data_IF_333496178957
#
_entry.id   IF_333496178957
#
_cell.length_a   1.000
_cell.length_b   1.000
_cell.length_c   1.000
_cell.angle_alpha   90.00
_cell.angle_beta   90.00
_cell.angle_gamma   90.00
#
_symmetry.space_group_name_H-M   'P 1'
#
loop_
_entity.id
_entity.type
_entity.pdbx_description
1 polymer ?
#
# COMPACT_ATOMS: atom_id res chain seq x y z
N UNK A 1 21.15 75.06 -5.61
CA UNK A 1 19.89 75.31 -6.35
C UNK A 1 18.59 75.87 -5.42
N UNK A 2 18.41 76.77 -5.21
CA UNK A 2 17.54 77.94 -4.57
C UNK A 2 16.06 77.48 -5.53
N UNK A 3 15.08 77.28 -4.44
CA UNK A 3 13.58 77.27 -4.98
C UNK A 3 13.15 78.60 -4.95
N UNK A 4 13.22 79.13 -6.02
CA UNK A 4 12.29 80.64 -6.23
C UNK A 4 10.27 80.42 -6.37
N UNK A 5 10.14 81.95 -5.55
CA UNK A 5 8.65 81.45 -5.43
C UNK A 5 8.49 82.45 -6.12
N UNK A 6 8.02 83.18 -7.55
CA UNK A 6 7.70 83.96 -7.83
C UNK A 6 6.53 84.90 -7.79
N UNK A 7 5.80 84.65 -7.12
CA UNK A 7 4.22 85.02 -6.61
C UNK A 7 4.02 85.20 -4.81
N UNK A 8 5.16 85.22 -4.46
CA UNK A 8 5.48 86.01 -2.46
C UNK A 8 4.61 87.19 -2.79
N UNK A 9 3.38 88.31 -1.98
CA UNK A 9 3.21 88.99 -1.90
C UNK A 9 4.05 90.24 -1.29
N UNK A 10 4.25 91.52 -1.14
CA UNK A 10 5.60 92.53 -1.33
C UNK A 10 5.87 92.98 0.07
N UNK A 11 5.07 91.97 1.11
CA UNK A 11 5.44 92.25 2.43
C UNK A 11 6.80 91.62 2.81
N UNK A 12 7.51 91.39 2.05
CA UNK A 12 8.67 89.98 2.10
C UNK A 12 9.98 90.58 3.41
N UNK A 13 9.32 91.34 4.22
CA UNK A 13 10.84 91.71 6.01
C UNK A 13 10.50 91.17 6.77
N UNK A 14 9.41 90.03 7.02
CA UNK A 14 8.55 89.66 8.07
C UNK A 14 8.67 87.70 7.76
N UNK A 15 9.34 87.19 7.29
CA UNK A 15 9.14 85.71 6.67
C UNK A 15 10.36 85.40 8.14
N UNK A 16 10.97 85.88 8.40
CA UNK A 16 12.06 85.46 9.47
C UNK A 16 11.25 85.66 11.14
N UNK A 17 10.64 86.61 10.84
CA UNK A 17 9.39 86.85 12.21
C UNK A 17 7.93 86.04 11.91
N UNK A 18 7.67 85.31 10.79
CA UNK A 18 6.78 84.69 11.02
C UNK A 18 6.67 83.43 12.17
N UNK A 19 6.45 83.54 13.62
CA UNK A 19 6.37 82.36 14.43
C UNK A 19 5.03 81.51 14.11
N UNK A 20 5.54 80.18 14.01
CA UNK A 20 4.39 79.30 14.12
C UNK A 20 4.02 78.80 15.51
N UNK A 21 3.21 78.72 16.03
CA UNK A 21 3.16 78.03 17.46
C UNK A 21 2.58 76.34 17.33
N UNK A 22 3.93 76.22 18.24
CA UNK A 22 4.00 75.01 18.61
C UNK A 22 3.71 74.40 19.52
N UNK A 23 3.14 73.46 20.04
CA UNK A 23 2.66 72.77 20.94
C UNK A 23 4.44 72.21 21.88
N UNK A 24 4.66 72.21 22.21
CA UNK A 24 5.70 71.40 23.10
C UNK A 24 5.72 71.18 24.37
N UNK A 25 5.33 69.98 24.98
CA UNK A 25 5.39 69.23 26.20
C UNK A 25 3.65 70.04 27.01
N UNK A 26 2.96 70.85 26.50
CA UNK A 26 1.74 70.95 26.77
C UNK A 26 1.55 72.76 26.75
N UNK A 27 3.09 73.35 26.69
CA UNK A 27 3.33 74.49 25.76
C UNK A 27 3.56 75.47 24.68
N UNK A 28 2.90 76.62 24.43
CA UNK A 28 2.77 76.96 22.96
C UNK A 28 3.77 77.20 22.79
N UNK A 29 5.02 77.07 22.20
CA UNK A 29 6.63 77.32 21.90
C UNK A 29 6.41 78.12 20.62
N UNK A 30 6.69 79.65 20.11
CA UNK A 30 6.94 79.93 18.58
C UNK A 30 8.24 79.66 18.18
N UNK A 31 7.87 79.50 17.24
CA UNK A 31 9.41 78.62 16.19
C UNK A 31 8.93 79.21 14.80
N UNK A 32 10.83 79.62 14.33
CA UNK A 32 10.51 80.43 12.71
C UNK A 32 10.45 79.13 11.94
N UNK A 33 10.31 79.16 10.80
CA UNK A 33 9.60 78.04 9.68
C UNK A 33 11.50 77.67 9.39
N UNK A 34 12.27 77.89 9.99
CA UNK A 34 13.69 77.09 9.58
C UNK A 34 13.61 76.43 10.63
N UNK A 35 13.88 76.29 11.96
CA UNK A 35 13.55 75.73 13.17
C UNK A 35 12.18 74.53 13.08
N UNK A 36 11.84 74.77 12.55
CA UNK A 36 10.42 73.21 12.08
C UNK A 36 10.93 72.62 10.79
N UNK A 37 11.56 73.68 10.25
CA UNK A 37 12.28 72.65 8.75
C UNK A 37 13.47 71.23 9.42
N UNK A 38 14.42 72.12 10.53
CA UNK A 38 14.92 71.59 11.05
C UNK A 38 14.96 70.20 11.80
N UNK A 39 13.44 70.75 12.72
CA UNK A 39 13.02 69.07 13.73
C UNK A 39 12.70 68.41 12.69
N UNK A 40 11.46 68.50 11.35
CA UNK A 40 11.43 67.59 10.44
C UNK A 40 12.65 66.66 9.86
N UNK A 41 14.06 67.36 9.48
CA UNK A 41 14.89 66.75 8.68
C UNK A 41 16.33 66.35 9.86
N UNK A 42 16.20 66.48 11.08
CA UNK A 42 16.56 65.69 12.33
C UNK A 42 15.77 64.27 12.33
N UNK A 43 14.21 64.30 12.55
CA UNK A 43 12.99 63.35 12.55
C UNK A 43 13.83 62.27 11.22
N UNK A 44 13.80 62.81 9.99
CA UNK A 44 14.31 61.86 8.97
C UNK A 44 15.20 60.95 8.83
N UNK A 45 16.18 61.06 9.19
CA UNK A 45 17.84 59.82 9.43
C UNK A 45 17.02 58.22 10.30
N UNK A 46 16.15 58.99 11.37
CA UNK A 46 15.71 57.79 11.69
C UNK A 46 14.95 56.80 11.54
N UNK A 47 13.68 57.60 10.68
CA UNK A 47 12.81 56.92 9.91
C UNK A 47 12.90 55.90 8.26
N UNK A 48 13.91 56.64 8.04
CA UNK A 48 14.35 56.18 6.90
C UNK A 48 15.57 55.28 7.02
N UNK A 49 16.32 54.95 8.28
CA UNK A 49 16.57 53.93 8.55
C UNK A 49 16.23 52.73 9.15
N UNK A 50 15.08 52.97 10.28
CA UNK A 50 14.02 52.01 9.38
C UNK A 50 13.01 51.29 8.43
N UNK A 51 13.25 52.19 8.01
CA UNK A 51 12.76 51.89 5.97
C UNK A 51 13.85 51.27 5.44
N UNK A 52 15.21 51.13 5.85
CA UNK A 52 16.08 50.17 4.72
C UNK A 52 15.84 49.39 5.76
N UNK A 53 16.11 49.33 6.95
CA UNK A 53 15.53 47.69 7.79
C UNK A 53 14.90 46.94 7.41
N UNK A 54 13.60 47.63 7.35
CA UNK A 54 12.71 46.96 6.60
C UNK A 54 12.89 46.15 5.09
N UNK A 55 13.09 46.95 4.23
CA UNK A 55 13.65 46.91 3.09
C UNK A 55 14.54 45.56 3.33
N UNK A 56 15.74 45.17 3.82
CA UNK A 56 16.69 44.59 3.61
C UNK A 56 15.97 43.43 4.55
N UNK A 57 15.14 43.29 5.65
CA UNK A 57 14.38 42.29 6.27
C UNK A 57 13.56 41.49 5.33
N UNK A 58 13.13 42.06 4.30
CA UNK A 58 12.25 42.13 3.07
C UNK A 58 13.21 41.06 1.93
N UNK A 59 14.51 41.07 1.76
CA UNK A 59 15.36 41.01 1.18
C UNK A 59 15.37 42.03 -0.48
N UNK A 60 15.16 43.27 0.12
CA UNK A 60 15.41 44.11 -0.92
C UNK A 60 14.34 43.53 -2.31
N UNK A 61 13.56 42.98 -1.96
CA UNK A 61 12.55 42.63 -2.81
C UNK A 61 11.62 43.64 -3.26
N UNK A 62 11.56 44.44 -4.57
CA UNK A 62 10.32 45.53 -5.25
C UNK A 62 9.32 44.50 -5.07
N UNK A 63 9.19 43.17 -5.98
CA UNK A 63 7.83 42.19 -6.36
C UNK A 63 7.61 41.04 -5.31
N UNK A 64 8.32 41.71 -3.91
CA UNK A 64 7.79 40.47 -2.47
C UNK A 64 6.49 39.76 -2.84
N UNK A 65 5.54 40.25 -2.60
CA UNK A 65 4.09 39.54 -3.21
C UNK A 65 3.96 38.76 -4.07
N UNK A 66 4.22 39.02 -5.30
CA UNK A 66 4.44 38.33 -6.79
C UNK A 66 6.22 36.98 -6.57
N UNK A 67 7.20 37.37 -5.45
CA UNK A 67 7.62 35.87 -5.21
C UNK A 67 7.22 35.35 -4.61
N UNK A 68 6.41 35.43 -3.58
CA UNK A 68 5.62 34.84 -2.54
C UNK A 68 4.88 33.91 -3.54
N UNK A 69 4.23 35.03 -4.02
CA UNK A 69 2.76 34.05 -4.53
C UNK A 69 3.04 33.33 -5.67
N UNK A 70 4.68 33.27 -6.19
CA UNK A 70 5.18 32.27 -7.50
C UNK A 70 5.54 31.15 -6.17
N UNK A 71 6.33 31.19 -5.31
CA UNK A 71 6.93 30.35 -4.48
C UNK A 71 5.84 29.36 -3.70
N UNK A 72 4.37 29.71 -3.80
CA UNK A 72 3.45 29.24 -3.13
C UNK A 72 2.76 28.43 -4.27
N UNK A 73 3.15 28.94 -5.25
CA UNK A 73 2.33 28.32 -6.41
C UNK A 73 2.75 27.00 -6.99
N UNK A 74 4.00 26.97 -6.85
CA UNK A 74 5.06 25.51 -6.84
C UNK A 74 4.90 24.32 -5.87
N UNK A 75 3.61 24.61 -4.78
CA UNK A 75 3.44 23.76 -4.55
C UNK A 75 2.17 22.91 -4.42
N UNK A 76 1.99 21.72 -4.63
CA UNK A 76 1.01 20.95 -5.04
C UNK A 76 -0.25 21.20 -4.04
N UNK A 77 -1.25 21.37 -4.54
CA UNK A 77 -2.35 21.57 -3.71
C UNK A 77 -2.80 19.74 -3.02
N UNK A 78 -3.18 19.68 -2.07
CA UNK A 78 -3.61 17.99 -1.30
C UNK A 78 -4.74 17.78 -1.81
N UNK A 79 -5.64 18.50 -2.17
CA UNK A 79 -6.86 18.10 -3.13
C UNK A 79 -6.56 17.82 -4.33
N UNK A 80 -6.06 16.79 -5.49
CA UNK A 80 -6.00 16.57 -6.91
C UNK A 80 -6.82 15.39 -7.25
N UNK A 81 -7.16 16.15 -8.47
CA UNK A 81 -8.02 14.86 -9.43
C UNK A 81 -6.78 13.54 -10.26
N UNK A 82 -7.41 12.71 -10.28
CA UNK A 82 -6.52 11.92 -11.08
C UNK A 82 -5.60 12.27 -12.58
N UNK A 83 -4.49 12.51 -13.18
CA UNK A 83 -3.83 12.10 -14.08
C UNK A 83 -4.15 11.05 -14.69
N UNK A 84 -4.43 10.94 -16.33
CA UNK A 84 -3.88 9.60 -16.51
C UNK A 84 -2.30 9.19 -17.46
N UNK A 85 -2.18 8.69 -17.40
CA UNK A 85 -0.78 8.59 -18.18
C UNK A 85 -0.85 7.35 -18.95
N UNK A 86 0.18 7.11 -20.28
CA UNK A 86 -0.28 5.20 -20.33
C UNK A 86 0.91 4.87 -20.21
N UNK A 87 0.65 3.47 -19.79
CA UNK A 87 1.80 3.04 -19.75
C UNK A 87 2.86 2.66 -20.37
N UNK A 88 4.53 2.44 -20.54
CA UNK A 88 5.27 2.59 -21.02
C UNK A 88 6.45 1.48 -20.11
N UNK A 89 7.94 1.24 -20.86
CA UNK A 89 8.55 1.04 -20.20
C UNK A 89 9.39 1.24 -18.67
N UNK A 90 8.74 3.08 -19.15
CA UNK A 90 9.49 3.96 -18.07
C UNK A 90 8.27 4.97 -18.45
N UNK A 91 7.45 5.08 -16.83
CA UNK A 91 6.49 6.17 -17.10
C UNK A 91 6.86 7.09 -16.31
N UNK A 92 7.24 8.44 -16.55
CA UNK A 92 7.59 9.72 -16.03
C UNK A 92 6.53 10.02 -14.55
N UNK A 93 6.52 9.52 -13.45
CA UNK A 93 5.53 9.84 -12.32
C UNK A 93 6.09 11.44 -12.04
N UNK A 94 7.15 11.77 -12.06
CA UNK A 94 8.09 12.90 -11.83
C UNK A 94 7.49 14.07 -12.52
N UNK A 95 7.10 13.84 -13.70
CA UNK A 95 7.01 15.12 -14.69
C UNK A 95 4.84 15.83 -14.25
N UNK A 96 4.23 14.85 -13.95
CA UNK A 96 3.18 14.55 -13.68
C UNK A 96 2.24 15.92 -12.52
N UNK A 97 1.51 16.70 -13.10
CA UNK A 97 1.05 17.88 -11.98
C UNK A 97 0.13 17.38 -10.94
N UNK A 98 -0.17 16.01 -11.23
CA UNK A 98 -1.14 15.73 -10.06
C UNK A 98 -0.34 14.77 -9.19
N UNK A 99 -0.42 14.86 -8.04
CA UNK A 99 0.39 13.79 -6.67
C UNK A 99 -0.81 12.38 -7.07
N UNK A 100 -1.70 12.09 -7.79
CA UNK A 100 -2.69 11.05 -7.82
C UNK A 100 -2.52 10.70 -9.59
N UNK A 101 -2.26 9.76 -9.74
CA UNK A 101 -1.80 9.65 -10.90
C UNK A 101 -2.36 8.00 -11.20
N UNK A 102 -3.24 8.07 -12.47
CA UNK A 102 -4.07 6.63 -13.21
C UNK A 102 -3.18 6.26 -14.64
N UNK A 103 -2.52 5.14 -14.26
CA UNK A 103 -2.07 4.22 -15.43
C UNK A 103 -3.04 3.65 -16.33
N UNK A 104 -2.44 4.14 -17.20
CA UNK A 104 -3.59 3.29 -18.05
C UNK A 104 -2.61 2.32 -19.23
N UNK A 105 -3.44 1.50 -19.90
CA UNK A 105 -2.88 0.44 -20.96
C UNK A 105 -1.72 -0.69 -19.91
N UNK A 106 -1.36 -1.68 -20.47
CA UNK A 106 -0.91 -3.19 -20.34
C UNK A 106 0.73 -2.96 -20.56
N UNK A 107 1.18 -2.02 -21.03
CA UNK A 107 2.84 -2.30 -21.09
C UNK A 107 3.54 -2.64 -19.59
N UNK A 108 4.61 -3.40 -19.90
CA UNK A 108 5.20 -3.61 -18.85
C UNK A 108 5.69 -2.38 -18.03
N UNK A 109 6.05 -1.98 -16.65
CA UNK A 109 6.90 -1.19 -16.14
C UNK A 109 7.96 -1.56 -15.56
N UNK A 110 9.61 -0.77 -15.78
CA UNK A 110 10.43 -0.89 -15.33
C UNK A 110 11.25 0.59 -14.63
N UNK A 111 10.48 1.49 -15.15
CA UNK A 111 11.01 2.47 -13.93
C UNK A 111 9.47 3.75 -13.98
N UNK A 112 9.75 4.52 -13.10
CA UNK A 112 8.81 6.07 -12.77
C UNK A 112 9.39 7.05 -13.38
N UNK A 113 10.63 6.74 -13.89
CA UNK A 113 11.68 8.25 -14.12
C UNK A 113 12.01 9.14 -13.66
N UNK A 114 12.75 10.45 -13.50
CA UNK A 114 13.16 11.16 -12.89
C UNK A 114 12.56 11.92 -12.07
N UNK A 115 12.84 11.77 -10.95
CA UNK A 115 12.05 12.97 -9.88
C UNK A 115 12.82 12.94 -8.45
N UNK A 116 12.69 14.47 -8.13
CA UNK A 116 13.69 14.92 -6.96
C UNK A 116 13.15 14.04 -5.78
N UNK A 117 14.19 13.68 -5.01
CA UNK A 117 13.97 13.11 -3.56
C UNK A 117 13.25 13.66 -2.64
N UNK A 118 11.93 12.44 -2.20
CA UNK A 118 11.20 13.20 -1.36
C UNK A 118 9.60 13.01 -2.06
N UNK A 119 9.74 13.12 -3.65
CA UNK A 119 8.46 13.22 -4.47
C UNK A 119 7.32 11.87 -4.52
N UNK A 120 6.25 11.99 -3.51
CA UNK A 120 5.72 10.97 -3.92
C UNK A 120 3.98 10.91 -5.05
N UNK A 121 3.90 9.59 -5.08
CA UNK A 121 3.17 9.50 -5.93
C UNK A 121 1.86 8.48 -5.51
N UNK A 122 0.69 8.70 -5.62
CA UNK A 122 -0.29 7.56 -5.36
C UNK A 122 -1.17 7.31 -6.64
N UNK A 123 -0.67 6.23 -6.80
CA UNK A 123 -1.08 5.61 -8.62
C UNK A 123 -2.35 4.91 -8.11
N UNK A 124 -2.78 4.60 -9.10
CA UNK A 124 -4.24 3.72 -9.82
C UNK A 124 -4.23 2.96 -10.80
N UNK A 125 -3.94 1.87 -11.20
CA UNK A 125 -4.12 1.34 -12.33
C UNK A 125 -5.33 0.94 -13.08
N UNK A 126 -5.45 1.31 -14.24
CA UNK A 126 -6.73 0.66 -14.58
C UNK A 126 -7.36 -0.62 -15.40
N UNK A 127 -5.87 -1.12 -15.47
CA UNK A 127 -5.52 -2.54 -16.16
C UNK A 127 -4.85 -3.79 -15.98
N UNK A 128 -4.29 -4.66 -16.24
CA UNK A 128 -3.63 -5.43 -15.53
C UNK A 128 -2.06 -5.62 -16.15
N UNK A 129 -1.16 -4.88 -15.65
CA UNK A 129 0.64 -4.54 -16.30
C UNK A 129 1.68 -5.33 -15.36
N UNK A 130 2.59 -5.56 -15.82
CA UNK A 130 3.87 -5.98 -15.31
C UNK A 130 4.61 -4.65 -14.48
N UNK A 131 4.88 -4.59 -13.26
CA UNK A 131 5.94 -3.96 -13.00
C UNK A 131 6.85 -4.73 -12.44
N UNK A 132 7.95 -4.44 -12.90
CA UNK A 132 9.36 -5.26 -12.87
C UNK A 132 10.23 -4.78 -11.54
N UNK A 133 10.45 -5.32 -10.54
CA UNK A 133 11.35 -5.69 -9.58
C UNK A 133 12.91 -4.87 -10.08
N UNK A 134 13.72 -3.85 -9.36
CA UNK A 134 15.09 -3.55 -9.22
C UNK A 134 15.33 -3.07 -7.83
N UNK A 135 16.75 -3.64 -7.42
CA UNK A 135 17.10 -3.28 -6.26
C UNK A 135 17.50 -1.94 -5.89
N UNK A 136 17.41 -1.14 -6.90
CA UNK A 136 17.79 0.03 -7.11
C UNK A 136 17.22 1.09 -7.51
N UNK A 137 16.45 0.97 -8.92
CA UNK A 137 15.49 1.97 -9.49
C UNK A 137 14.12 1.55 -8.97
N UNK A 138 13.64 0.55 -9.14
CA UNK A 138 12.28 0.45 -8.91
C UNK A 138 12.04 -0.90 -7.80
N UNK A 139 12.29 -0.22 -6.17
CA UNK A 139 12.18 -1.05 -4.88
C UNK A 139 10.88 -1.61 -4.74
N UNK A 140 10.55 -2.20 -5.37
CA UNK A 140 8.90 -2.98 -5.11
C UNK A 140 8.60 -3.77 -3.46
N UNK A 141 8.03 -3.57 -3.04
CA UNK A 141 7.08 -4.21 -1.83
C UNK A 141 7.42 -5.94 -2.33
N UNK A 142 6.69 -6.95 -1.63
CA UNK A 142 6.75 -8.44 -1.85
C UNK A 142 8.03 -8.85 -1.78
N UNK A 143 8.97 -8.57 -1.27
CA UNK A 143 10.35 -9.41 -0.62
C UNK A 143 11.04 -9.14 -2.28
N UNK A 144 11.05 -8.12 -3.23
CA UNK A 144 12.05 -8.09 -4.46
C UNK A 144 11.66 -8.66 -5.78
N UNK A 145 9.77 -8.81 -5.71
CA UNK A 145 9.35 -9.99 -6.72
C UNK A 145 8.80 -8.69 -7.62
N UNK A 146 8.48 -8.68 -8.56
CA UNK A 146 7.98 -8.46 -10.02
C UNK A 146 6.20 -8.60 -9.28
N UNK A 147 5.53 -7.38 -9.97
CA UNK A 147 4.68 -7.04 -9.13
C UNK A 147 3.52 -7.38 -10.87
N UNK A 148 2.58 -8.52 -10.71
CA UNK A 148 1.28 -8.08 -11.87
C UNK A 148 -0.14 -7.52 -11.21
N UNK A 149 0.19 -6.34 -11.90
CA UNK A 149 -1.12 -5.16 -11.18
C UNK A 149 -2.72 -5.68 -12.04
N UNK A 150 -3.63 -5.63 -11.54
CA UNK A 150 -4.98 -5.78 -12.09
C UNK A 150 -5.85 -3.99 -11.93
N UNK A 151 -6.69 -4.08 -12.18
CA UNK A 151 -7.79 -2.59 -12.50
C UNK A 151 -8.23 -2.37 -10.82
N UNK A 152 -7.97 -1.37 -10.82
CA UNK A 152 -8.14 -0.58 -9.34
C UNK A 152 -7.23 -1.00 -8.37
N UNK A 153 -5.78 -1.51 -8.63
CA UNK A 153 -4.69 -1.57 -7.83
C UNK A 153 -4.44 -0.29 -7.48
N UNK A 154 -3.72 0.11 -6.66
CA UNK A 154 -3.33 1.10 -5.94
C UNK A 154 -1.65 1.27 -5.36
N UNK A 155 -1.00 2.20 -5.74
CA UNK A 155 0.15 2.30 -4.79
C UNK A 155 0.61 3.37 -4.34
N UNK A 156 1.74 3.39 -3.82
CA UNK A 156 2.39 4.73 -3.43
C UNK A 156 3.56 4.83 -3.04
N UNK A 157 4.57 5.28 -4.27
CA UNK A 157 5.72 5.64 -4.47
C UNK A 157 6.30 6.80 -3.81
N UNK A 158 7.59 6.92 -3.47
CA UNK A 158 8.66 7.55 -3.24
C UNK A 158 10.13 8.07 -3.99
N UNK A 159 10.17 8.91 -4.63
CA UNK A 159 11.75 9.34 -5.15
C UNK A 159 12.31 9.26 -4.19
N UNK A 160 13.78 8.41 -4.44
CA UNK A 160 14.61 8.69 -3.84
C UNK A 160 15.61 9.44 -4.60
N UNK A 161 15.60 10.24 -5.69
CA UNK A 161 16.73 11.01 -6.30
C UNK A 161 16.69 9.85 -7.57
N UNK A 162 17.39 10.59 -8.94
CA UNK A 162 18.01 10.55 -9.93
C UNK A 162 17.42 9.15 -10.70
N UNK A 163 16.27 8.97 -10.46
CA UNK A 163 15.27 8.27 -11.03
C UNK A 163 14.75 6.75 -10.22
N UNK A 164 15.41 6.59 -9.09
CA UNK A 164 15.25 5.54 -8.20
C UNK A 164 14.11 5.91 -7.36
N UNK A 165 13.12 4.69 -7.11
CA UNK A 165 11.70 4.51 -6.49
C UNK A 165 11.84 3.54 -5.57
N UNK A 166 11.19 3.88 -4.64
CA UNK A 166 10.67 3.02 -3.25
C UNK A 166 9.05 3.02 -3.42
N UNK A 167 8.11 1.60 -3.69
CA UNK A 167 7.59 1.89 -3.44
C UNK A 167 7.24 1.03 -2.18
N UNK A 168 6.54 2.34 -1.39
CA UNK A 168 6.26 2.36 0.27
C UNK A 168 5.36 1.32 0.20
N UNK A 169 4.19 1.18 -0.54
CA UNK A 169 3.13 0.44 -0.43
C UNK A 169 2.35 -0.27 -1.27
N UNK A 170 2.09 -1.11 -1.51
CA UNK A 170 1.02 -1.89 -2.75
C UNK A 170 -0.63 -2.34 -2.46
N UNK A 171 -1.70 -1.76 -2.70
CA UNK A 171 -2.98 -2.90 -2.23
C UNK A 171 -3.55 -2.87 -3.53
N UNK A 172 -3.71 -4.26 -3.56
CA UNK A 172 -4.99 -4.68 -4.30
C UNK A 172 -6.26 -3.89 -4.35
N UNK A 173 -6.97 -4.00 -5.33
CA UNK A 173 -8.47 -3.31 -5.59
C UNK A 173 -9.60 -4.27 -4.66
N UNK A 174 -9.43 -5.74 -4.66
CA UNK A 174 -10.09 -6.57 -4.20
C UNK A 174 -9.10 -7.25 -2.97
N UNK A 175 -9.42 -6.94 -1.61
CA UNK A 175 -9.05 -7.83 -0.80
C UNK A 175 -9.41 -9.30 -0.53
N UNK A 176 -9.76 -9.67 -1.53
CA UNK A 176 -10.09 -11.27 -1.56
C UNK A 176 -9.10 -11.99 -1.11
N UNK A 177 -8.58 -12.14 0.49
CA UNK A 177 -7.57 -13.42 0.10
C UNK A 177 -7.83 -14.78 -0.34
N UNK A 178 -6.98 -15.08 -1.28
CA UNK A 178 -7.47 -15.81 -2.37
C UNK A 178 -7.20 -17.09 -1.84
N UNK A 179 -8.84 -17.49 -2.16
CA UNK A 179 -8.93 -18.79 -0.80
C UNK A 179 -9.47 -20.14 -1.83
N UNK A 180 -8.78 -21.19 -1.70
CA UNK A 180 -9.37 -22.13 -2.29
C UNK A 180 -10.01 -23.62 -1.65
N UNK A 181 -10.99 -24.31 -1.70
CA UNK A 181 -10.93 -25.55 -0.70
C UNK A 181 -11.84 -26.68 -1.50
N UNK A 182 -11.03 -27.37 -1.46
CA UNK A 182 -10.94 -28.79 -2.03
C UNK A 182 -11.49 -29.79 -0.97
N UNK A 183 -12.54 -30.43 -1.33
CA UNK A 183 -13.17 -31.37 -0.72
C UNK A 183 -13.17 -32.81 -1.44
N UNK A 184 -13.51 -33.93 -0.25
CA UNK A 184 -13.97 -35.52 -0.76
C UNK A 184 -15.53 -34.99 -0.27
N UNK A 185 -16.66 -35.21 -1.56
CA UNK A 185 -18.28 -35.24 -1.50
C UNK A 185 -18.18 -36.60 -1.97
N UNK A 186 -19.29 -36.68 -1.20
CA UNK A 186 -19.72 -38.10 -1.38
C UNK A 186 -21.39 -37.81 -1.05
N UNK A 187 -22.33 -38.48 -1.76
CA UNK A 187 -23.45 -38.51 -1.63
C UNK A 187 -24.34 -38.95 -0.51
N UNK A 188 -25.07 -38.25 0.25
CA UNK A 188 -25.33 -38.72 1.82
C UNK A 188 -25.68 -40.07 1.86
N UNK A 189 -25.27 -40.65 3.39
CA UNK A 189 -25.68 -41.75 3.49
C UNK A 189 -24.01 -42.67 3.05
N UNK A 190 -23.27 -42.49 2.05
CA UNK A 190 -22.13 -42.73 1.63
C UNK A 190 -21.10 -43.03 2.59
N UNK A 191 -20.15 -43.99 2.98
CA UNK A 191 -19.53 -43.86 3.95
C UNK A 191 -17.90 -43.37 3.25
N UNK A 192 -17.01 -43.03 4.16
CA UNK A 192 -15.82 -41.97 3.79
C UNK A 192 -14.70 -43.18 2.79
N UNK A 193 -15.05 -44.39 3.26
CA UNK A 193 -14.48 -45.46 2.63
C UNK A 193 -13.67 -46.45 3.24
N UNK A 194 -12.98 -47.74 3.14
CA UNK A 194 -11.89 -47.84 3.57
C UNK A 194 -10.57 -47.72 4.10
N UNK A 195 -10.14 -47.93 5.24
CA UNK A 195 -8.85 -47.84 5.78
C UNK A 195 -7.90 -48.97 5.55
N UNK A 196 -6.54 -48.73 5.22
CA UNK A 196 -5.78 -49.29 5.03
C UNK A 196 -4.51 -49.10 6.58
N UNK A 197 -3.43 -50.31 6.83
CA UNK A 197 -2.72 -49.68 7.88
C UNK A 197 -0.95 -48.73 7.07
N UNK A 198 -0.88 -47.95 7.84
CA UNK A 198 0.35 -47.28 7.23
C UNK A 198 -0.34 -45.62 6.28
N UNK A 199 0.31 -44.81 5.86
CA UNK A 199 -0.23 -43.71 5.02
C UNK A 199 -0.82 -43.85 3.99
N UNK A 200 -2.00 -43.31 3.62
CA UNK A 200 -2.99 -43.71 2.39
C UNK A 200 -3.22 -42.71 1.94
N UNK A 201 -3.22 -41.97 1.17
CA UNK A 201 -4.44 -40.53 -0.06
C UNK A 201 -5.80 -40.73 0.56
N UNK A 202 -5.73 -39.66 1.14
CA UNK A 202 -6.92 -38.95 1.46
C UNK A 202 -7.89 -38.61 -0.39
N UNK A 203 -9.06 -38.79 -0.43
CA UNK A 203 -10.08 -38.31 -1.37
C UNK A 203 -10.30 -36.60 -1.46
N UNK A 204 -9.97 -36.42 -2.52
CA UNK A 204 -10.52 -34.91 -3.01
C UNK A 204 -10.64 -34.94 -4.39
N UNK A 205 -11.72 -34.40 -4.48
CA UNK A 205 -12.87 -34.79 -5.74
C UNK A 205 -13.51 -33.76 -6.29
N UNK A 206 -13.78 -32.75 -5.89
CA UNK A 206 -14.86 -31.49 -5.48
C UNK A 206 -13.72 -30.52 -5.47
N UNK A 207 -13.67 -29.58 -6.53
CA UNK A 207 -13.37 -27.86 -6.43
C UNK A 207 -14.40 -27.17 -5.55
N UNK A 208 -14.68 -27.13 -4.54
CA UNK A 208 -16.06 -26.35 -3.73
C UNK A 208 -15.44 -24.96 -4.32
N UNK A 209 -14.54 -23.93 -4.04
CA UNK A 209 -14.37 -22.72 -4.32
C UNK A 209 -12.84 -22.52 -4.80
N UNK A 210 -13.02 -21.75 -5.82
CA UNK A 210 -11.50 -21.68 -6.61
C UNK A 210 -11.81 -20.42 -7.62
N UNK A 211 -12.37 -19.10 -6.90
CA UNK A 211 -12.48 -18.33 -7.82
C UNK A 211 -11.51 -17.90 -8.85
N UNK A 212 -10.44 -17.27 -7.71
CA UNK A 212 -9.22 -17.03 -8.67
C UNK A 212 -8.02 -18.11 -9.39
N UNK A 213 -8.52 -19.04 -9.19
CA UNK A 213 -8.14 -20.30 -10.47
C UNK A 213 -6.71 -20.60 -9.63
N UNK A 214 -6.06 -20.75 -7.85
CA UNK A 214 -5.62 -20.32 -7.47
C UNK A 214 -5.03 -22.12 -7.28
N UNK A 215 -5.68 -23.55 -7.53
CA UNK A 215 -5.32 -24.64 -7.61
C UNK A 215 -5.47 -25.11 -8.83
N UNK A 216 -5.31 -26.65 -8.94
CA UNK A 216 -5.53 -27.26 -10.04
C UNK A 216 -5.98 -28.83 -9.33
N UNK A 217 -6.97 -29.56 -9.08
CA UNK A 217 -7.65 -31.10 -8.76
C UNK A 217 -7.50 -31.86 -9.76
N UNK A 218 -6.58 -32.82 -9.78
CA UNK A 218 -6.83 -34.23 -10.30
C UNK A 218 -6.21 -35.51 -9.31
N UNK A 219 -7.17 -36.16 -9.61
CA UNK A 219 -6.86 -37.62 -8.80
C UNK A 219 -6.55 -37.66 -7.29
N UNK A 220 -7.48 -36.61 -6.46
CA UNK A 220 -6.63 -36.51 -5.45
C UNK A 220 -5.28 -36.07 -5.36
N UNK A 221 -4.60 -35.37 -6.22
CA UNK A 221 -3.50 -34.58 -6.44
C UNK A 221 -4.02 -33.03 -6.67
N UNK A 222 -3.59 -32.08 -6.09
CA UNK A 222 -3.48 -30.69 -6.23
C UNK A 222 -2.37 -29.86 -6.68
N UNK A 223 -2.38 -28.51 -7.13
CA UNK A 223 -1.02 -28.24 -7.69
C UNK A 223 -2.13 -26.83 -7.88
N UNK A 224 -1.00 -26.25 -6.52
CA UNK A 224 -1.28 -24.67 -6.60
C UNK A 224 -0.48 -23.87 -7.28
N UNK A 225 -1.11 -22.77 -7.50
CA UNK A 225 -0.58 -22.03 -9.22
C UNK A 225 0.07 -20.42 -8.40
N UNK A 226 0.22 -20.04 -7.27
CA UNK A 226 1.12 -19.54 -6.07
C UNK A 226 1.29 -20.21 -4.79
N UNK A 227 2.32 -19.58 -4.15
CA UNK A 227 2.56 -19.96 -2.91
C UNK A 227 1.53 -19.88 -2.09
N UNK A 228 1.00 -21.05 -0.99
CA UNK A 228 -0.26 -21.09 -0.29
C UNK A 228 -0.09 -21.35 1.39
N UNK A 229 -0.33 -21.03 1.89
CA UNK A 229 -0.58 -21.75 3.28
C UNK A 229 -1.74 -22.94 3.03
N UNK A 230 -1.57 -23.88 3.59
CA UNK A 230 -2.65 -24.90 3.38
C UNK A 230 -2.99 -25.58 4.48
N UNK A 231 -4.17 -25.67 5.26
CA UNK A 231 -4.79 -26.58 6.41
C UNK A 231 -5.90 -27.42 5.89
N UNK A 232 -5.13 -28.37 5.90
CA UNK A 232 -6.09 -30.07 5.80
C UNK A 232 -6.60 -30.64 7.08
N UNK A 233 -7.65 -31.14 6.83
CA UNK A 233 -8.29 -31.89 7.84
C UNK A 233 -8.68 -33.10 7.21
N UNK A 234 -9.01 -34.24 7.77
CA UNK A 234 -9.65 -35.36 7.34
C UNK A 234 -10.38 -36.73 8.36
N UNK A 235 -10.97 -37.58 8.20
CA UNK A 235 -11.95 -38.07 9.67
C UNK A 235 -11.31 -39.40 9.38
N UNK A 236 -11.05 -39.71 10.34
CA UNK A 236 -10.39 -41.45 10.68
C UNK A 236 -11.87 -41.67 11.40
N UNK A 237 -11.65 -43.92 11.20
CA UNK A 237 -12.72 -43.93 12.78
C UNK A 237 -12.16 -45.98 12.12
N UNK A 238 -11.94 -46.07 13.83
CA UNK A 238 -11.14 -47.19 14.38
C UNK A 238 -10.06 -47.73 13.25
N UNK A 239 -9.14 -46.78 13.33
CA UNK A 239 -7.82 -46.93 12.74
C UNK A 239 -6.80 -46.98 13.50
N UNK A 240 -7.42 -47.15 14.99
CA UNK A 240 -6.18 -47.12 16.27
C UNK A 240 -5.20 -45.45 16.31
N UNK A 241 -4.49 -45.64 16.13
CA UNK A 241 -3.54 -44.16 16.06
C UNK A 241 -3.43 -43.60 14.27
N UNK A 242 -4.13 -42.62 14.72
CA UNK A 242 -3.93 -41.58 13.61
C UNK A 242 -3.37 -40.53 13.53
N UNK A 243 -3.12 -40.06 12.40
CA UNK A 243 -2.14 -38.62 12.17
C UNK A 243 -2.71 -38.30 10.32
N UNK A 244 -2.53 -37.25 10.27
CA UNK A 244 -2.90 -36.18 9.11
C UNK A 244 -1.21 -35.78 8.41
N UNK A 245 -0.83 -35.79 7.36
CA UNK A 245 0.08 -34.96 6.54
C UNK A 245 -0.33 -34.25 5.28
N UNK A 246 0.59 -33.31 5.05
CA UNK A 246 1.11 -33.19 3.37
C UNK A 246 1.72 -33.80 2.78
N UNK A 247 1.54 -34.17 1.69
CA UNK A 247 2.80 -35.06 1.06
C UNK A 247 3.32 -34.28 -0.34
N UNK A 248 4.43 -33.83 -0.44
CA UNK A 248 4.62 -33.22 -1.82
C UNK A 248 4.83 -34.44 -2.72
N UNK A 249 4.33 -34.47 -4.02
CA UNK A 249 4.35 -35.62 -4.79
C UNK A 249 5.34 -35.10 -5.92
N UNK A 250 5.37 -34.08 -5.97
CA UNK A 250 6.57 -33.71 -7.12
C UNK A 250 8.12 -34.03 -6.59
N UNK A 251 7.98 -34.00 -5.29
CA UNK A 251 9.40 -33.74 -4.68
C UNK A 251 9.78 -35.36 -3.81
N UNK A 252 8.89 -35.63 -3.60
CA UNK A 252 8.17 -36.92 -2.80
C UNK A 252 9.00 -36.92 -1.29
N UNK A 253 8.90 -35.68 -0.91
CA UNK A 253 8.89 -35.85 0.72
C UNK A 253 7.48 -35.01 1.39
N UNK A 254 7.17 -35.40 2.32
CA UNK A 254 6.25 -34.92 3.60
C UNK A 254 6.66 -33.64 4.20
N UNK A 255 5.74 -32.39 3.73
CA UNK A 255 5.79 -31.36 4.23
C UNK A 255 5.52 -30.73 5.33
N UNK A 256 4.45 -31.73 6.14
CA UNK A 256 3.96 -31.52 7.13
C UNK A 256 4.72 -32.89 7.94
N UNK A 257 5.74 -33.10 8.23
CA UNK A 257 6.21 -34.61 8.76
C UNK A 257 4.74 -35.43 9.90
N UNK A 258 4.48 -34.84 10.75
CA UNK A 258 3.69 -35.29 11.69
C UNK A 258 2.26 -34.29 11.91
N UNK A 259 1.41 -34.13 11.03
CA UNK A 259 -0.08 -33.35 11.79
C UNK A 259 -0.59 -33.49 12.93
N UNK A 260 -1.75 -33.20 13.55
CA UNK A 260 -2.26 -33.31 14.63
C UNK A 260 -2.20 -34.68 14.80
N UNK A 261 -2.21 -35.67 15.90
CA UNK A 261 -2.43 -37.35 16.00
C UNK A 261 -3.73 -37.55 16.65
N UNK A 262 -4.23 -38.51 16.65
CA UNK A 262 -5.64 -39.08 16.57
C UNK A 262 -5.97 -40.23 16.84
N UNK A 263 -6.88 -40.84 17.94
CA UNK A 263 -6.88 -42.10 18.41
C UNK A 263 -8.39 -42.35 18.46
N UNK A 264 -8.77 -43.50 17.45
CA UNK A 264 -10.04 -44.11 17.36
C UNK A 264 -10.07 -45.15 17.60
N UNK A 265 -10.98 -45.97 18.41
CA UNK A 265 -10.83 -47.33 18.82
C UNK A 265 -11.33 -48.33 17.98
N UNK A 266 -10.94 -49.45 17.64
CA UNK A 266 -11.40 -50.69 16.62
C UNK A 266 -12.55 -51.35 17.67
N UNK A 267 -12.79 -51.53 18.95
CA UNK A 267 -13.34 -52.00 19.65
C UNK A 267 -14.13 -51.83 20.93
N UNK A 268 -15.67 -51.99 21.31
CA UNK A 268 -15.93 -51.30 22.42
C UNK A 268 -16.47 -50.14 21.98
N UNK A 269 -15.60 -48.89 22.13
CA UNK A 269 -15.81 -47.55 21.97
C UNK A 269 -15.77 -46.71 20.48
N UNK A 270 -16.61 -46.50 20.01
CA UNK A 270 -16.98 -46.42 18.40
C UNK A 270 -16.61 -44.99 18.03
N UNK A 271 -15.52 -43.78 18.86
CA UNK A 271 -15.64 -42.42 18.02
C UNK A 271 -14.96 -42.14 17.05
N UNK A 272 -15.43 -41.54 15.86
CA UNK A 272 -14.22 -40.53 15.04
C UNK A 272 -13.87 -39.76 15.33
N UNK A 273 -12.56 -39.52 14.93
CA UNK A 273 -11.44 -38.45 15.11
C UNK A 273 -11.42 -37.73 13.64
N UNK A 274 -11.29 -36.30 13.64
CA UNK A 274 -10.48 -35.04 13.01
C UNK A 274 -9.23 -35.02 13.22
N UNK A 275 -8.21 -35.47 12.31
CA UNK A 275 -6.77 -35.34 12.51
C UNK A 275 -6.70 -34.11 11.38
N UNK A 276 -5.54 -33.37 11.46
CA UNK A 276 -5.17 -32.37 11.05
C UNK A 276 -3.84 -32.17 10.25
N UNK A 277 -3.46 -31.31 9.06
CA UNK A 277 -2.41 -30.97 8.94
C UNK A 277 -2.11 -29.45 8.44
N UNK A 278 -0.98 -28.79 8.76
CA UNK A 278 -0.13 -27.49 8.59
C UNK A 278 0.82 -27.55 7.36
N UNK A 279 0.73 -27.11 6.41
CA UNK A 279 1.86 -26.93 5.83
C UNK A 279 1.72 -25.58 4.51
N UNK A 280 3.46 -25.00 4.63
CA UNK A 280 3.30 -23.91 3.55
C UNK A 280 3.79 -25.12 2.14
N UNK A 281 2.89 -24.44 1.26
CA UNK A 281 3.12 -24.98 -0.54
C UNK A 281 4.01 -24.17 -1.44
N UNK A 282 4.50 -24.31 -2.24
CA UNK A 282 5.20 -23.89 -3.17
C UNK A 282 4.52 -23.75 -4.50
N UNK A 283 3.93 -22.88 -5.52
CA UNK A 283 3.42 -22.66 -6.53
C UNK A 283 4.08 -23.78 -7.83
N UNK A 284 3.56 -24.70 -8.12
CA UNK A 284 3.78 -25.33 -9.49
C UNK A 284 3.95 -26.57 -8.74
N UNK A 285 4.45 -26.96 -7.87
CA UNK A 285 4.37 -28.58 -7.12
C UNK A 285 2.79 -29.11 -6.45
N UNK A 286 2.83 -30.25 -7.16
CA UNK A 286 1.65 -30.89 -6.43
C UNK A 286 1.80 -31.93 -5.43
N UNK A 287 0.46 -31.63 -4.64
CA UNK A 287 0.32 -32.24 -3.31
C UNK A 287 -0.49 -32.99 -3.34
N UNK A 288 -1.03 -34.03 -2.32
CA UNK A 288 -1.84 -34.57 -1.78
C UNK A 288 -1.94 -34.51 -0.01
N UNK A 289 -3.10 -34.94 0.24
CA UNK A 289 -3.40 -35.02 1.96
C UNK A 289 -3.16 -36.71 1.98
N UNK A 290 -2.47 -36.65 3.09
CA UNK A 290 -2.56 -38.42 3.58
C UNK A 290 -3.42 -38.19 4.96
N UNK A 291 -3.75 -39.77 5.47
CA UNK A 291 -4.05 -40.14 6.61
C UNK A 291 -3.06 -41.25 6.78
N UNK A 292 -2.55 -41.76 7.95
CA UNK A 292 -1.69 -42.79 9.14
C UNK A 292 -3.22 -43.18 9.42
N UNK A 293 -2.97 -45.05 9.60
CA UNK A 293 -3.82 -45.61 10.26
C UNK A 293 -3.07 -46.46 10.64
N UNK A 294 -3.07 -46.99 12.04
CA UNK A 294 -2.34 -48.05 12.86
C UNK A 294 -2.66 -49.70 12.70
N UNK A 295 -4.18 -49.66 12.25
CA UNK A 295 -5.09 -50.54 11.87
C UNK A 295 -6.20 -50.35 10.28
N UNK A 296 -6.06 -51.20 9.39
CA UNK A 296 -7.12 -50.99 8.57
C UNK A 296 -8.40 -51.43 8.94
N UNK A 297 -9.47 -50.81 7.99
CA UNK A 297 -10.75 -50.98 8.19
C UNK A 297 -11.64 -50.61 6.98
N UNK A 298 -12.41 -52.01 6.88
CA UNK A 298 -12.55 -52.18 5.69
C UNK A 298 -13.82 -51.22 4.81
N UNK A 299 -14.97 -50.83 5.61
CA UNK A 299 -15.78 -50.22 5.07
C UNK A 299 -15.97 -48.49 5.21
N UNK A 300 -15.65 -48.03 6.34
CA UNK A 300 -15.62 -46.81 7.18
C UNK A 300 -14.76 -46.19 7.57
N UNK A 301 -13.60 -46.86 7.49
CA UNK A 301 -12.26 -46.58 8.01
C UNK A 301 -11.87 -44.89 8.15
N UNK A 302 -12.28 -44.11 7.12
CA UNK A 302 -11.56 -43.09 6.12
C UNK A 302 -13.34 -42.19 6.48
N UNK A 303 -14.01 -41.88 7.59
CA UNK A 303 -15.18 -41.61 7.85
C UNK A 303 -16.39 -42.18 8.13
N UNK A 304 -17.31 -41.80 9.07
CA UNK A 304 -19.02 -42.89 9.00
C UNK A 304 -19.76 -41.67 8.58
N UNK A 305 -20.70 -41.86 7.40
CA UNK A 305 -21.46 -41.10 6.76
C UNK A 305 -22.86 -40.69 8.08
N UNK A 306 -23.35 -39.30 8.29
CA UNK A 306 -24.11 -38.57 8.68
C UNK A 306 -25.76 -39.29 8.56
N UNK A 307 -25.88 -39.35 7.11
CA UNK A 307 -27.07 -39.53 6.11
C UNK A 307 -27.93 -38.16 6.65
N UNK A 308 -27.12 -37.24 6.54
CA UNK A 308 -28.01 -35.90 6.77
C UNK A 308 -28.68 -34.95 5.87
N UNK A 309 -28.65 -36.33 4.48
CA UNK A 309 -29.77 -35.12 2.94
C UNK A 309 -28.93 -34.44 2.57
N UNK A 310 -27.80 -34.51 2.64
CA UNK A 310 -26.72 -33.69 1.70
C UNK A 310 -25.28 -33.95 1.60
N UNK A 311 -24.56 -33.98 0.73
CA UNK A 311 -22.94 -34.43 0.80
C UNK A 311 -22.67 -34.70 2.05
N UNK A 312 -21.98 -35.55 2.16
CA UNK A 312 -20.67 -36.41 3.35
C UNK A 312 -19.68 -35.84 2.73
N UNK A 313 -18.59 -34.90 3.86
CA UNK A 313 -17.69 -34.81 3.78
C UNK A 313 -16.70 -35.25 4.76
N UNK A 314 -15.56 -35.80 3.88
CA UNK A 314 -14.59 -36.71 4.84
C UNK A 314 -12.99 -36.03 5.36
N UNK A 315 -13.08 -35.02 3.67
CA UNK A 315 -11.43 -34.63 3.89
C UNK A 315 -11.52 -33.13 3.46
N UNK A 316 -11.21 -31.88 3.77
CA UNK A 316 -10.73 -30.86 2.80
C UNK A 316 -9.12 -30.51 3.13
N UNK A 317 -9.28 -29.60 2.11
CA UNK A 317 -7.82 -29.23 2.16
C UNK A 317 -8.22 -27.22 1.67
N UNK A 318 -8.29 -26.68 3.15
CA UNK A 318 -8.36 -25.19 2.56
C UNK A 318 -7.25 -24.16 2.41
N UNK A 319 -6.83 -23.45 0.85
CA UNK A 319 -6.18 -23.54 0.57
C UNK A 319 -5.82 -21.39 1.00
N UNK A 320 -4.73 -21.02 1.18
CA UNK A 320 -5.08 -19.37 1.32
C UNK A 320 -3.61 -18.73 0.65
N UNK A 321 -3.31 -18.04 -0.28
CA UNK A 321 -2.61 -17.65 -1.13
C UNK A 321 -1.76 -16.78 -0.33
N UNK A 322 -0.95 -16.99 -0.62
CA UNK A 322 0.48 -15.34 0.40
C UNK A 322 0.53 -14.62 -0.87
N UNK A 323 0.27 -13.30 -0.07
CA UNK A 323 0.35 -12.24 -0.93
C UNK A 323 2.01 -11.51 -1.00
#
# INVERSE_FOLDING_TARGET
MGITIDNLPAAVAALNTALIPVVQNGATVKLTVAQVLALLVDAAPGTLDTLNELAAALGDDPNFAATTAASIATKLNILQAYVSVASAATVDLGAQASQNVQITGTTGITSFGTAAAGTVRNVRFAAALTLTHNATSLILPNNGKDIMTAANDTLTAISLGSGNWFVTRYQRAGLTQKIAILQDQKSSGTAGGGSSAGWQTRTLNTEVLDADNIVTLSSNVFTPTIDCEAHGWCQGYAGLGLAARFFNVTDSVAVSPDGANGYSNASGDYASVTVQAYALLTAGKSYRLEMFSQQAKTTNGLGVAATKGTAEVFSMVLLKGRL
#
